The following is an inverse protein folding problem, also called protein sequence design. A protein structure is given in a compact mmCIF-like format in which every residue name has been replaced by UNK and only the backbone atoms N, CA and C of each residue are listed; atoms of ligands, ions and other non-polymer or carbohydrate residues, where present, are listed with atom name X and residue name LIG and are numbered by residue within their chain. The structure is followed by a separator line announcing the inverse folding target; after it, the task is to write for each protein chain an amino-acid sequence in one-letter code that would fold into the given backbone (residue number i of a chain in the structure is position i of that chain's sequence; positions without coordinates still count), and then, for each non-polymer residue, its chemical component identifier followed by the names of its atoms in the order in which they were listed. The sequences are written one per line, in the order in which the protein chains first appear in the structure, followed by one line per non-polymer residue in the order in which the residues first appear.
data_IF_262762910562
#
_entry.id   IF_262762910562
#
_cell.length_a   1.000
_cell.length_b   1.000
_cell.length_c   1.000
_cell.angle_alpha   90.00
_cell.angle_beta   90.00
_cell.angle_gamma   90.00
#
_symmetry.space_group_name_H-M   'P 1'
#
loop_
_entity.id
_entity.type
_entity.pdbx_description
1 polymer ?
#
# COMPACT_ATOMS: atom_id res chain seq x y z
N UNK A 1 -1.63 14.83 -4.35
CA UNK A 1 -1.67 13.65 -5.16
C UNK A 1 -2.89 12.82 -5.32
N UNK A 2 -2.99 12.39 -6.81
CA UNK A 2 -4.45 11.85 -7.35
C UNK A 2 -4.57 10.43 -6.48
N UNK A 3 -5.71 9.84 -6.25
CA UNK A 3 -5.77 8.53 -5.84
C UNK A 3 -5.15 7.53 -6.76
N UNK A 4 -5.76 7.95 -7.78
CA UNK A 4 -5.14 6.58 -8.99
C UNK A 4 -3.84 6.70 -9.12
N UNK A 5 -2.76 8.28 -9.02
CA UNK A 5 -1.33 8.27 -9.09
C UNK A 5 -0.92 7.38 -7.83
N UNK A 6 -1.46 7.19 -6.67
CA UNK A 6 -0.47 6.47 -5.18
C UNK A 6 -1.32 5.13 -5.66
N UNK A 7 -2.33 4.65 -6.24
CA UNK A 7 -2.91 3.34 -6.44
C UNK A 7 -1.96 2.55 -7.38
N UNK A 8 -1.64 3.71 -8.20
CA UNK A 8 -0.78 2.91 -9.80
C UNK A 8 0.56 2.64 -8.71
N UNK A 9 1.28 3.30 -8.31
CA UNK A 9 2.28 3.48 -7.90
C UNK A 9 2.46 2.21 -6.74
N UNK A 10 1.41 1.76 -5.79
CA UNK A 10 1.40 0.49 -4.86
C UNK A 10 1.17 -0.38 -5.90
N UNK A 11 0.31 -0.65 -6.88
CA UNK A 11 -0.18 -1.89 -7.58
C UNK A 11 1.26 -1.99 -8.43
N UNK A 12 2.31 -0.75 -8.99
CA UNK A 12 3.28 -2.12 -9.42
C UNK A 12 4.47 -1.91 -8.47
N UNK A 13 4.13 -1.27 -6.87
CA UNK A 13 4.96 -2.17 -6.22
C UNK A 13 4.95 -3.40 -5.78
N UNK A 14 3.74 -4.02 -5.50
CA UNK A 14 2.62 -5.47 -5.75
C UNK A 14 3.14 -6.11 -6.59
N UNK A 15 3.40 -5.72 -8.00
CA UNK A 15 3.56 -6.56 -9.02
C UNK A 15 5.39 -6.96 -9.29
N UNK A 16 6.04 -6.10 -8.92
CA UNK A 16 7.34 -5.69 -9.11
C UNK A 16 7.70 -7.05 -7.75
N UNK A 17 7.00 -7.18 -6.77
CA UNK A 17 7.18 -8.08 -5.08
C UNK A 17 7.77 -9.31 -6.09
N UNK A 18 8.55 -10.18 -5.38
CA UNK A 18 9.32 -11.24 -5.39
C UNK A 18 8.61 -12.17 -4.21
N UNK A 19 7.87 -11.57 -3.54
CA UNK A 19 7.03 -12.61 -2.93
C UNK A 19 5.77 -13.59 -3.52
N UNK A 20 5.49 -14.69 -2.78
CA UNK A 20 4.37 -15.86 -3.23
C UNK A 20 3.26 -16.04 -2.33
N UNK A 21 1.90 -15.95 -2.58
CA UNK A 21 1.70 -14.61 -3.00
C UNK A 21 2.02 -13.23 -3.02
N UNK A 22 1.79 -12.37 -4.17
CA UNK A 22 2.68 -10.79 -4.54
C UNK A 22 2.05 -9.83 -3.31
N UNK A 23 2.53 -9.75 -2.54
CA UNK A 23 2.55 -7.84 -1.68
C UNK A 23 3.25 -7.57 -1.04
N UNK A 24 2.96 -6.72 -0.58
CA UNK A 24 4.36 -5.38 -0.40
C UNK A 24 4.06 -4.53 1.26
N UNK A 25 4.76 -4.72 1.71
CA UNK A 25 4.67 -3.52 3.20
C UNK A 25 4.81 -2.07 2.44
N UNK A 26 3.79 -1.54 3.32
CA UNK A 26 4.30 0.07 2.89
C UNK A 26 4.27 0.73 3.61
N UNK A 27 5.34 1.95 3.68
CA UNK A 27 5.44 3.14 4.91
C UNK A 27 4.81 4.17 4.13
N UNK A 28 4.00 4.75 4.73
CA UNK A 28 2.81 5.91 4.44
C UNK A 28 3.78 7.07 4.85
N UNK A 29 4.77 7.01 5.33
CA UNK A 29 6.20 8.28 5.48
C UNK A 29 6.81 8.61 4.22
N UNK A 30 7.28 6.88 3.97
CA UNK A 30 8.10 7.01 2.49
C UNK A 30 7.42 7.74 1.37
N UNK A 31 6.52 7.21 0.97
CA UNK A 31 5.25 7.41 0.29
C UNK A 31 4.87 9.23 0.17
N UNK A 32 4.37 9.63 1.47
CA UNK A 32 4.24 11.26 1.65
C UNK A 32 5.37 12.04 1.61
N UNK A 33 6.70 11.89 1.39
CA UNK A 33 8.15 11.86 1.31
C UNK A 33 8.22 12.03 -0.63
N UNK A 34 7.26 10.65 -0.97
CA UNK A 34 7.67 10.70 -2.62
C UNK A 34 6.83 11.26 -2.96
N UNK A 35 5.65 11.65 -2.62
CA UNK A 35 4.59 12.52 -3.35
C UNK A 35 4.36 14.04 -2.92
N UNK A 36 5.36 14.29 -2.03
CA UNK A 36 5.43 16.11 -0.83
C UNK A 36 3.98 16.32 -0.71
N UNK A 37 3.76 15.30 0.80
CA UNK A 37 1.97 15.36 0.57
C UNK A 37 2.64 14.91 2.56
N UNK A 38 1.31 14.94 3.53
CA UNK A 38 1.10 14.80 4.48
C UNK A 38 0.90 13.07 4.96
N UNK A 39 1.43 12.50 5.00
CA UNK A 39 1.45 10.92 5.29
C UNK A 39 0.22 10.76 5.88
N UNK A 40 -0.32 11.56 7.23
CA UNK A 40 -1.92 10.96 7.35
C UNK A 40 -3.09 10.97 5.58
N UNK A 41 -2.51 12.08 4.82
CA UNK A 41 -3.16 11.71 3.54
C UNK A 41 -3.24 10.23 2.82
N UNK A 42 -2.11 10.20 2.78
CA UNK A 42 -1.52 8.39 2.38
C UNK A 42 -1.96 7.84 2.67
N UNK A 43 -2.38 7.63 4.39
CA UNK A 43 -2.90 6.25 5.38
C UNK A 43 -4.31 6.78 4.76
N UNK A 44 -5.10 7.72 4.46
CA UNK A 44 -6.83 8.01 4.30
C UNK A 44 -6.84 7.36 3.28
N UNK A 45 -6.01 7.91 1.93
CA UNK A 45 -5.92 7.50 0.44
C UNK A 45 -5.77 5.85 0.38
N UNK A 46 -4.84 5.08 0.83
CA UNK A 46 -5.29 3.75 1.18
C UNK A 46 -6.17 2.70 1.98
N UNK A 47 -6.87 3.73 2.91
CA UNK A 47 -7.75 3.24 3.72
C UNK A 47 -9.39 3.23 2.87
N UNK A 48 -9.02 3.89 2.02
CA UNK A 48 -10.63 4.28 0.81
C UNK A 48 -9.80 3.30 -0.12
N UNK A 49 -9.07 3.24 -0.59
CA UNK A 49 -8.47 2.06 -1.33
C UNK A 49 -8.98 0.54 -0.76
N UNK A 50 -8.64 0.38 0.74
CA UNK A 50 -8.85 -0.70 0.80
C UNK A 50 -10.44 -1.03 1.16
N UNK A 51 -11.32 0.07 1.53
CA UNK A 51 -12.19 0.28 1.57
C UNK A 51 -13.61 -0.15 0.51
N UNK A 52 -12.76 0.27 -0.90
CA UNK A 52 -13.09 -0.16 -2.44
C UNK A 52 -13.15 -1.15 -2.73
N UNK A 53 -12.51 -1.89 -2.31
CA UNK A 53 -11.55 -3.54 -2.22
C UNK A 53 -10.54 -3.47 -3.55
N UNK A 54 -10.16 -2.46 -4.10
CA UNK A 54 -9.03 -2.07 -5.01
C UNK A 54 -7.78 -2.89 -4.38
N UNK A 55 -7.40 -2.75 -2.59
CA UNK A 55 -6.49 -3.18 -2.03
C UNK A 55 -6.91 -4.39 -0.83
N UNK A 56 -6.25 -5.20 -0.90
CA UNK A 56 -6.42 -6.02 0.06
C UNK A 56 -5.10 -5.34 1.40
N UNK A 57 -6.02 -5.23 2.76
CA UNK A 57 -4.84 -5.34 3.83
C UNK A 57 -4.77 -6.44 4.75
N UNK A 58 -3.55 -7.03 4.81
CA UNK A 58 -3.64 -8.06 6.25
C UNK A 58 -2.18 -7.87 6.69
N UNK A 59 -2.19 -8.78 7.98
CA UNK A 59 -1.09 -8.69 8.68
C UNK A 59 -0.60 -10.43 8.28
N UNK A 60 1.25 -10.02 8.28
CA UNK A 60 1.93 -11.67 8.13
C UNK A 60 1.64 -12.33 9.77
N UNK A 61 1.20 -13.56 9.39
CA UNK A 61 1.07 -14.17 10.91
C UNK A 61 2.34 -14.62 10.96
N UNK A 62 3.70 -14.71 10.47
CA UNK A 62 5.16 -15.10 10.57
C UNK A 62 5.57 -13.31 11.09
N UNK A 63 6.74 -13.72 12.00
CA UNK A 63 7.86 -12.01 12.26
C UNK A 63 8.06 -11.92 10.78
N UNK A 64 7.88 -10.68 10.79
CA UNK A 64 7.94 -9.64 11.39
C UNK A 64 6.74 -8.94 11.89
N UNK A 65 5.66 -9.38 11.52
CA UNK A 65 3.94 -9.54 11.74
C UNK A 65 3.83 -8.07 10.97
N UNK A 66 4.68 -7.49 9.88
CA UNK A 66 4.63 -6.50 9.03
C UNK A 66 2.79 -6.44 8.52
N UNK A 67 1.91 -5.03 8.48
CA UNK A 67 0.99 -5.05 7.80
C UNK A 67 1.51 -5.26 6.27
N UNK A 68 0.78 -5.78 5.54
CA UNK A 68 0.63 -6.04 4.30
C UNK A 68 -0.09 -5.46 2.90
N UNK A 69 0.17 -5.66 1.99
CA UNK A 69 -1.07 -4.90 1.06
C UNK A 69 -0.96 -6.03 -0.12
N UNK A 70 -1.75 -6.17 -0.42
CA UNK A 70 -1.82 -6.92 -2.08
C UNK A 70 -3.17 -6.63 -2.62
N UNK A 71 -3.08 -6.87 -4.37
CA UNK A 71 -4.18 -6.83 -5.58
C UNK A 71 -4.91 -7.88 -4.54
N UNK A 72 -6.44 -7.51 -5.03
CA UNK A 72 -7.71 -8.25 -4.97
C UNK A 72 -7.71 -9.73 -5.26
#
# INVERSE_FOLDING_TARGET
MEQAELFERIKNMIISSTKEPKYTALSTVKLADLFDTDPREIERVIGELVEKGKLKKSKLEEPPHAEIYSLP
#
